data_IF_701788725121
#
_entry.id   IF_701788725121
#
_cell.length_a   1.000
_cell.length_b   1.000
_cell.length_c   1.000
_cell.angle_alpha   90.00
_cell.angle_beta   90.00
_cell.angle_gamma   90.00
#
_symmetry.space_group_name_H-M   'P 1'
#
loop_
_entity.id
_entity.type
_entity.pdbx_description
1 polymer ?
#
# COMPACT_ATOMS: atom_id res chain seq x y z
N UNK A 1 -26.75 -63.66 17.39
CA UNK A 1 -26.21 -62.90 17.91
C UNK A 1 -24.77 -62.40 16.85
N UNK A 2 -24.82 -61.45 15.77
CA UNK A 2 -23.65 -60.88 15.20
C UNK A 2 -23.69 -59.76 14.88
N UNK A 3 -23.11 -58.64 15.87
CA UNK A 3 -22.88 -56.98 15.75
C UNK A 3 -21.85 -56.76 14.18
N UNK A 4 -22.72 -55.56 13.94
CA UNK A 4 -21.88 -55.22 13.08
C UNK A 4 -21.31 -54.02 13.20
N UNK A 5 -20.09 -53.73 13.12
CA UNK A 5 -19.09 -52.93 13.90
C UNK A 5 -19.08 -51.61 12.44
N UNK A 6 -19.73 -50.78 12.87
CA UNK A 6 -19.58 -49.17 12.01
C UNK A 6 -18.67 -48.58 11.88
N UNK A 7 -17.69 -48.57 10.74
CA UNK A 7 -16.05 -47.93 11.11
C UNK A 7 -16.47 -46.67 10.53
N UNK A 8 -16.43 -45.97 11.19
CA UNK A 8 -17.08 -44.22 10.69
C UNK A 8 -15.24 -43.73 10.04
N UNK A 9 -14.93 -43.69 8.81
CA UNK A 9 -13.34 -43.44 8.33
C UNK A 9 -13.43 -41.61 8.13
N UNK A 10 -13.11 -40.93 9.72
CA UNK A 10 -13.49 -39.26 9.63
C UNK A 10 -12.23 -38.90 8.17
N UNK A 11 -12.00 -38.81 7.34
CA UNK A 11 -11.06 -37.93 6.46
C UNK A 11 -11.13 -36.69 7.14
N UNK A 12 -10.03 -36.85 7.81
CA UNK A 12 -9.28 -35.28 8.46
C UNK A 12 -8.59 -34.15 7.01
N UNK A 13 -9.40 -33.58 6.19
CA UNK A 13 -9.21 -32.43 5.38
C UNK A 13 -8.44 -31.69 6.44
N UNK A 14 -6.68 -31.97 6.19
CA UNK A 14 -6.09 -30.79 6.66
C UNK A 14 -5.77 -29.58 5.34
N UNK A 15 -6.77 -28.61 5.76
CA UNK A 15 -6.46 -27.33 5.25
C UNK A 15 -5.16 -27.11 5.66
N UNK A 16 -4.31 -26.83 4.34
CA UNK A 16 -2.77 -25.89 4.39
C UNK A 16 -3.38 -24.25 4.99
N UNK A 17 -2.86 -23.91 5.85
CA UNK A 17 -3.02 -22.89 6.30
C UNK A 17 -1.77 -22.19 5.63
N UNK A 18 -1.42 -21.44 4.37
CA UNK A 18 -0.43 -20.59 3.99
C UNK A 18 -0.27 -19.98 4.77
N UNK A 19 0.64 -19.67 5.74
CA UNK A 19 0.82 -18.68 6.31
C UNK A 19 2.32 -18.03 5.97
N UNK A 20 2.22 -16.98 5.94
CA UNK A 20 4.00 -16.35 5.25
C UNK A 20 5.19 -16.25 6.08
N UNK A 21 5.49 -16.55 6.94
CA UNK A 21 5.72 -16.56 8.25
C UNK A 21 6.44 -15.76 9.17
N UNK A 22 6.51 -14.10 8.38
CA UNK A 22 6.23 -12.95 8.76
C UNK A 22 5.64 -11.99 8.67
N UNK A 23 5.64 -11.18 9.53
CA UNK A 23 4.36 -9.89 9.40
C UNK A 23 5.24 -8.80 9.70
N UNK A 24 5.01 -7.81 9.46
CA UNK A 24 5.56 -6.14 9.35
C UNK A 24 4.29 -5.21 10.23
N UNK A 25 4.85 -4.56 10.64
CA UNK A 25 4.43 -3.11 11.62
C UNK A 25 5.36 -2.04 11.69
N UNK A 26 4.83 -0.72 11.38
CA UNK A 26 3.20 -0.59 10.72
C UNK A 26 3.64 -0.77 8.96
N UNK A 27 2.19 -0.75 8.38
CA UNK A 27 2.20 -0.67 6.97
C UNK A 27 2.58 0.43 6.01
N UNK A 28 2.16 1.84 6.80
CA UNK A 28 2.52 2.94 6.62
C UNK A 28 2.97 3.54 7.27
N UNK A 29 4.01 4.35 7.07
CA UNK A 29 5.11 5.00 7.98
C UNK A 29 4.72 6.48 7.35
N UNK A 30 5.54 7.38 8.05
CA UNK A 30 4.62 8.76 8.36
C UNK A 30 6.06 9.45 8.90
N UNK A 31 6.87 10.76 8.51
CA UNK A 31 7.40 11.92 9.42
C UNK A 31 6.88 13.17 9.16
N UNK A 32 6.34 13.57 9.64
CA UNK A 32 5.30 14.78 9.35
C UNK A 32 6.27 16.49 9.29
N UNK A 33 7.38 16.42 10.45
CA UNK A 33 8.40 17.12 10.39
C UNK A 33 9.41 16.75 10.48
N UNK A 34 10.61 16.54 9.31
CA UNK A 34 11.44 15.84 9.41
C UNK A 34 12.66 17.12 9.92
N UNK A 35 12.63 17.94 10.13
CA UNK A 35 13.13 19.03 11.34
C UNK A 35 13.47 18.87 12.34
N UNK A 36 11.86 18.25 13.18
CA UNK A 36 12.14 17.73 14.50
C UNK A 36 12.12 16.92 14.63
N UNK A 37 11.52 15.38 14.14
CA UNK A 37 11.76 13.66 13.85
C UNK A 37 12.01 13.61 12.58
N UNK A 38 13.65 13.18 12.48
CA UNK A 38 13.95 12.52 11.13
C UNK A 38 13.82 11.39 10.80
N UNK A 39 13.33 10.05 11.70
CA UNK A 39 12.65 8.76 11.37
C UNK A 39 12.09 8.39 12.01
N UNK A 40 11.82 6.90 11.56
CA UNK A 40 10.34 6.23 12.11
C UNK A 40 11.02 5.09 11.99
N UNK A 41 10.27 4.10 12.69
CA UNK A 41 10.38 2.91 12.89
C UNK A 41 9.96 1.76 12.21
N UNK A 42 9.77 0.94 11.70
CA UNK A 42 9.11 -0.25 11.37
C UNK A 42 9.53 -2.24 11.74
N UNK A 43 9.13 -2.62 11.93
CA UNK A 43 9.58 -4.16 12.80
C UNK A 43 9.09 -5.19 11.67
N UNK A 44 9.70 -6.04 11.35
CA UNK A 44 9.54 -7.09 11.04
C UNK A 44 9.53 -8.15 12.41
N UNK A 45 9.01 -8.93 12.13
CA UNK A 45 8.43 -10.41 13.15
C UNK A 45 8.15 -11.56 12.52
N UNK A 46 9.04 -12.70 12.99
CA UNK A 46 8.53 -14.16 12.44
C UNK A 46 7.97 -14.38 13.47
N UNK A 47 7.19 -15.57 12.98
CA UNK A 47 5.66 -16.03 13.33
C UNK A 47 5.13 -17.05 13.11
N UNK A 48 5.78 -18.43 13.98
CA UNK A 48 5.63 -19.80 13.95
C UNK A 48 6.80 -20.41 13.27
N UNK A 49 7.70 -19.84 13.06
CA UNK A 49 8.77 -19.89 11.66
C UNK A 49 10.08 -21.03 12.88
N UNK A 50 10.28 -22.10 12.14
CA UNK A 50 11.45 -22.83 12.79
C UNK A 50 13.00 -22.39 11.99
N UNK A 51 12.65 -21.57 10.67
CA UNK A 51 14.26 -21.56 10.24
C UNK A 51 14.31 -19.87 10.08
N UNK A 52 15.85 -19.50 10.22
CA UNK A 52 16.62 -17.85 10.22
C UNK A 52 16.18 -18.03 8.58
N UNK A 53 15.40 -16.18 8.00
CA UNK A 53 15.72 -15.86 7.21
C UNK A 53 16.55 -14.50 7.11
N UNK A 54 16.90 -13.97 6.10
CA UNK A 54 17.87 -12.78 5.76
C UNK A 54 16.73 -12.01 4.93
N UNK A 55 17.52 -10.56 5.42
CA UNK A 55 16.42 -10.25 4.29
C UNK A 55 17.67 -8.70 4.04
N UNK A 56 17.39 -7.94 3.04
CA UNK A 56 17.62 -6.91 2.64
C UNK A 56 16.42 -5.76 2.21
N UNK A 57 16.77 -4.17 2.92
CA UNK A 57 16.12 -3.28 3.08
C UNK A 57 16.85 -2.04 1.98
N UNK A 58 15.61 -1.84 0.83
CA UNK A 58 15.95 -0.90 0.01
C UNK A 58 14.67 0.36 -0.35
N UNK A 59 15.46 1.45 -0.86
CA UNK A 59 14.58 2.99 -0.38
C UNK A 59 15.04 3.12 -2.24
N UNK A 60 13.50 3.65 -2.09
CA UNK A 60 13.30 4.02 -3.43
C UNK A 60 11.91 5.18 -3.62
N UNK A 61 12.64 6.34 -3.88
CA UNK A 61 11.80 7.76 -4.58
C UNK A 61 10.79 7.38 -4.65
N UNK A 62 9.50 7.78 -4.78
CA UNK A 62 7.98 7.19 -4.80
C UNK A 62 7.68 9.15 -5.91
N UNK A 63 7.44 9.11 -7.16
CA UNK A 63 6.53 9.90 -7.97
C UNK A 63 5.66 9.62 -8.77
N UNK A 64 4.50 9.82 -9.55
CA UNK A 64 3.75 9.68 -10.38
C UNK A 64 4.12 10.26 -11.92
N UNK A 65 3.88 9.60 -13.09
CA UNK A 65 3.57 10.29 -14.38
C UNK A 65 2.16 11.08 -13.79
N UNK A 66 2.20 11.59 -15.31
CA UNK A 66 0.57 12.85 -15.39
C UNK A 66 -0.58 11.73 -15.50
N UNK A 67 0.49 10.39 -16.02
CA UNK A 67 -1.11 9.45 -16.56
C UNK A 67 -1.25 8.51 -14.85
N UNK A 68 -0.62 8.89 -13.88
CA UNK A 68 -1.01 8.37 -12.64
C UNK A 68 0.00 6.98 -12.29
N UNK A 69 0.60 6.55 -13.30
CA UNK A 69 1.82 5.52 -13.56
C UNK A 69 2.66 5.71 -12.01
N UNK A 70 3.10 4.56 -11.63
CA UNK A 70 3.86 4.76 -10.38
C UNK A 70 5.50 4.41 -10.79
N UNK A 71 6.28 5.87 -10.68
CA UNK A 71 7.76 5.65 -11.05
C UNK A 71 8.65 5.73 -9.34
N UNK A 72 9.62 4.69 -9.20
CA UNK A 72 10.10 4.27 -8.46
C UNK A 72 11.91 4.48 -8.80
N UNK A 73 12.72 5.71 -8.17
CA UNK A 73 14.08 5.58 -8.39
C UNK A 73 14.90 5.24 -6.96
N UNK A 74 15.89 4.42 -7.04
CA UNK A 74 16.58 4.40 -6.08
C UNK A 74 16.98 5.76 -5.10
N UNK A 75 17.04 6.01 -4.19
CA UNK A 75 17.44 7.12 -3.41
C UNK A 75 17.90 7.15 -1.88
N UNK A 76 19.29 6.94 -2.10
CA UNK A 76 20.40 6.99 -1.41
C UNK A 76 20.51 8.09 -0.03
N UNK A 77 19.89 9.24 0.08
CA UNK A 77 19.74 9.96 1.15
C UNK A 77 19.19 9.30 2.42
N UNK A 78 18.32 8.46 1.89
CA UNK A 78 17.66 8.15 2.77
C UNK A 78 18.51 6.86 4.02
N UNK A 79 18.91 7.15 5.56
CA UNK A 79 19.66 6.00 5.43
C UNK A 79 18.32 4.70 6.49
N UNK A 80 19.27 3.90 6.35
CA UNK A 80 18.27 2.68 6.81
C UNK A 80 19.47 1.97 7.76
N UNK A 81 18.92 1.45 8.79
CA UNK A 81 19.39 0.45 10.27
C UNK A 81 18.61 -0.48 10.59
N UNK A 82 18.79 -1.63 10.76
CA UNK A 82 19.89 -2.23 9.53
C UNK A 82 19.75 -2.64 8.35
N UNK A 83 20.70 -2.17 7.34
CA UNK A 83 20.05 -2.55 5.81
C UNK A 83 20.12 -3.77 5.41
N UNK A 84 20.71 -4.77 6.08
CA UNK A 84 20.79 -6.22 5.64
C UNK A 84 20.88 -7.18 7.54
N UNK A 85 19.79 -7.91 7.33
CA UNK A 85 19.81 -8.34 8.56
C UNK A 85 19.59 -10.18 8.47
N UNK A 86 19.84 -10.76 10.06
CA UNK A 86 19.41 -12.21 9.69
C UNK A 86 17.99 -11.95 10.70
N UNK A 87 16.79 -12.30 10.50
CA UNK A 87 15.64 -12.80 10.96
C UNK A 87 15.62 -13.95 11.64
N UNK A 88 15.62 -14.03 13.15
CA UNK A 88 15.79 -15.41 13.92
C UNK A 88 15.06 -15.88 14.07
N UNK A 89 14.16 -17.03 14.35
CA UNK A 89 12.76 -17.90 14.76
C UNK A 89 12.42 -16.85 15.47
N UNK A 90 10.72 -16.96 15.16
CA UNK A 90 10.18 -16.06 16.66
C UNK A 90 10.25 -14.97 17.26
N UNK A 91 11.61 -14.29 16.24
CA UNK A 91 11.78 -13.03 16.81
C UNK A 91 11.34 -11.84 15.99
N UNK A 92 11.94 -10.56 16.60
CA UNK A 92 12.01 -9.16 16.15
C UNK A 92 12.89 -8.30 15.76
N UNK A 93 12.75 -7.78 14.63
CA UNK A 93 13.79 -6.77 14.12
C UNK A 93 13.17 -5.41 14.02
N UNK A 94 13.65 -4.30 14.57
CA UNK A 94 13.41 -3.21 14.38
C UNK A 94 14.15 -2.20 13.33
N UNK A 95 13.66 -2.02 12.23
CA UNK A 95 14.15 -1.25 10.98
C UNK A 95 14.16 0.48 11.09
N UNK A 96 14.89 1.06 11.38
CA UNK A 96 14.99 2.50 11.24
C UNK A 96 15.16 2.89 9.91
N UNK A 97 14.21 4.38 10.03
CA UNK A 97 14.11 4.47 8.53
C UNK A 97 13.79 6.09 8.66
N UNK A 98 15.15 6.59 8.09
CA UNK A 98 15.09 8.52 8.47
C UNK A 98 16.19 9.08 7.45
N UNK A 99 16.32 10.27 7.67
CA UNK A 99 17.30 11.00 6.73
C UNK A 99 18.15 11.67 7.82
N UNK A 100 19.77 11.51 6.94
CA UNK A 100 21.07 12.73 7.64
C UNK A 100 19.81 14.21 7.82
N UNK A 101 20.83 14.83 9.05
CA UNK A 101 20.47 16.33 9.26
C UNK A 101 20.70 17.33 8.06
N UNK A 102 21.40 17.04 6.99
CA UNK A 102 21.62 17.74 5.80
C UNK A 102 20.67 17.25 5.00
N UNK A 103 20.31 16.33 4.80
CA UNK A 103 19.38 15.89 3.45
C UNK A 103 18.10 16.39 4.11
N UNK A 104 17.48 16.31 5.68
CA UNK A 104 16.27 16.66 6.40
C UNK A 104 16.02 18.35 5.78
N UNK A 105 17.06 19.31 5.70
CA UNK A 105 17.12 20.20 5.43
C UNK A 105 16.85 20.74 4.39
N UNK A 106 17.39 20.15 3.29
CA UNK A 106 16.89 20.54 2.13
C UNK A 106 15.25 19.76 1.29
N UNK A 107 14.59 18.97 2.50
CA UNK A 107 13.39 18.89 1.88
C UNK A 107 12.43 19.94 1.84
N UNK A 108 11.61 19.82 0.95
CA UNK A 108 10.60 20.70 0.71
C UNK A 108 9.27 20.17 1.31
N UNK A 109 8.77 20.95 2.52
CA UNK A 109 7.61 19.97 3.27
C UNK A 109 6.65 21.00 2.84
N UNK A 110 6.58 21.80 2.11
CA UNK A 110 5.12 22.38 1.64
C UNK A 110 4.36 21.53 0.82
N UNK A 111 4.89 20.40 0.37
CA UNK A 111 3.94 18.95 -0.53
C UNK A 111 4.50 17.93 0.01
N UNK A 112 3.87 17.23 0.26
CA UNK A 112 4.28 15.52 1.17
C UNK A 112 5.51 14.88 0.18
N UNK A 113 6.62 14.85 0.49
CA UNK A 113 7.16 13.64 -0.93
C UNK A 113 6.76 11.97 0.13
N UNK A 114 6.90 11.32 -1.01
CA UNK A 114 6.76 9.69 -0.74
C UNK A 114 7.81 9.04 -1.48
N UNK A 115 8.01 8.08 -0.77
CA UNK A 115 9.24 6.78 -0.97
C UNK A 115 8.54 5.51 -0.55
N UNK A 116 9.05 4.63 -1.55
CA UNK A 116 8.87 3.24 -1.11
C UNK A 116 9.84 2.54 -0.13
N UNK A 117 10.17 1.95 1.04
CA UNK A 117 10.76 0.91 1.64
C UNK A 117 10.17 -0.24 1.06
N UNK A 118 11.56 -1.04 0.48
CA UNK A 118 11.07 -2.64 -0.24
C UNK A 118 12.06 -3.05 0.81
N UNK A 119 10.93 -4.69 1.46
CA UNK A 119 12.38 -5.54 2.05
C UNK A 119 12.15 -6.73 1.66
N UNK A 120 13.10 -7.75 1.15
CA UNK A 120 13.33 -8.43 0.42
C UNK A 120 13.94 -9.48 1.48
N UNK A 121 13.20 -10.79 1.02
CA UNK A 121 13.80 -11.96 1.58
C UNK A 121 14.87 -12.46 0.40
N UNK A 122 15.76 -13.02 0.97
CA UNK A 122 16.93 -13.21 -0.21
C UNK A 122 17.55 -15.00 0.85
N UNK A 123 17.48 -15.54 -0.56
CA UNK A 123 17.69 -17.13 -0.18
C UNK A 123 19.17 -17.23 0.68
N UNK A 124 18.70 -17.94 1.09
CA UNK A 124 20.20 -18.50 1.33
C UNK A 124 20.76 -19.66 0.73
N UNK A 125 22.38 -19.46 0.25
CA UNK A 125 22.83 -20.39 -0.42
C UNK A 125 22.74 -22.06 -0.17
N UNK A 126 22.37 -22.86 -0.80
CA UNK A 126 21.98 -24.04 -0.73
C UNK A 126 21.38 -25.22 -1.82
N UNK A 127 21.52 -26.04 -2.13
CA UNK A 127 21.09 -26.90 -2.89
C UNK A 127 20.01 -27.84 -2.32
N UNK A 128 18.77 -27.27 -2.63
CA UNK A 128 17.38 -27.42 -2.16
C UNK A 128 16.30 -27.93 -3.54
N UNK A 129 16.25 -28.87 -3.33
CA UNK A 129 15.31 -29.30 -5.01
C UNK A 129 14.02 -29.27 -4.30
N UNK A 130 13.90 -27.84 -3.72
CA UNK A 130 12.10 -27.86 -2.76
C UNK A 130 12.02 -26.37 -3.40
N UNK A 131 10.50 -25.73 -3.73
CA UNK A 131 9.90 -24.56 -3.95
C UNK A 131 9.90 -23.67 -2.66
N UNK A 132 10.52 -22.86 -2.15
CA UNK A 132 10.35 -21.67 -1.63
C UNK A 132 9.81 -20.56 -1.93
N UNK A 133 8.89 -20.20 -1.03
CA UNK A 133 8.17 -19.15 -1.18
C UNK A 133 8.88 -17.51 -0.64
N UNK A 134 9.45 -16.57 -1.30
CA UNK A 134 9.85 -15.53 -0.53
C UNK A 134 9.32 -14.43 -0.70
N UNK A 135 9.23 -13.63 0.65
CA UNK A 135 8.77 -12.85 0.94
C UNK A 135 9.01 -11.44 0.22
N UNK A 136 8.04 -10.27 0.06
CA UNK A 136 8.88 -8.69 -0.65
C UNK A 136 7.89 -7.71 0.11
N UNK A 137 7.71 -7.21 1.15
CA UNK A 137 7.12 -5.81 1.43
C UNK A 137 7.43 -5.10 0.92
N UNK A 138 6.50 -4.04 0.13
CA UNK A 138 6.85 -3.20 -0.40
C UNK A 138 5.41 -1.67 0.33
N UNK A 139 6.62 -1.36 1.30
CA UNK A 139 5.74 0.11 2.28
C UNK A 139 5.79 1.38 2.08
N UNK A 140 4.76 2.31 2.02
CA UNK A 140 5.06 3.62 1.66
C UNK A 140 5.66 4.26 2.96
N UNK A 141 6.63 5.25 2.82
CA UNK A 141 6.79 6.16 3.75
C UNK A 141 6.73 7.73 3.07
N UNK A 142 5.70 8.44 3.79
CA UNK A 142 5.26 9.58 3.79
C UNK A 142 6.03 11.04 4.46
N UNK A 143 6.45 11.63 3.81
CA UNK A 143 7.53 12.67 4.71
C UNK A 143 7.14 14.04 4.32
N UNK A 144 6.53 15.14 5.35
CA UNK A 144 5.52 16.13 5.28
C UNK A 144 3.87 16.16 6.09
N UNK A 145 3.56 17.17 5.86
CA UNK A 145 2.67 17.52 6.92
C UNK A 145 1.23 16.68 6.12
N UNK A 146 0.79 16.01 6.74
CA UNK A 146 -1.16 15.55 6.12
C UNK A 146 -1.95 16.59 5.89
N UNK A 147 -2.62 16.47 5.03
CA UNK A 147 -3.37 17.52 4.65
C UNK A 147 -4.55 17.29 4.27
N UNK A 148 -6.34 17.82 4.36
CA UNK A 148 -7.27 17.28 4.48
C UNK A 148 -7.48 17.10 2.99
N UNK A 149 -8.64 16.44 2.95
CA UNK A 149 -8.95 15.51 1.58
C UNK A 149 -9.29 16.74 0.61
N UNK A 150 -8.68 16.96 -0.12
CA UNK A 150 -9.03 17.81 -1.21
C UNK A 150 -8.62 17.04 -2.87
N UNK A 151 -9.65 16.48 -2.94
CA UNK A 151 -10.22 16.04 -4.68
C UNK A 151 -11.32 16.54 -5.43
N UNK A 152 -11.03 16.11 -6.82
CA UNK A 152 -12.30 16.48 -7.66
C UNK A 152 -12.01 15.42 -8.56
N UNK A 153 -13.52 15.70 -9.43
CA UNK A 153 -13.38 14.49 -10.71
C UNK A 153 -13.60 15.31 -12.03
N UNK A 154 -13.62 13.79 -12.87
CA UNK A 154 -13.55 14.97 -14.51
C UNK A 154 -13.69 13.17 -15.03
N UNK A 155 -14.40 13.50 -16.38
CA UNK A 155 -14.66 12.43 -17.02
C UNK A 155 -14.10 13.02 -18.42
N UNK A 156 -13.18 12.22 -19.00
CA UNK A 156 -12.71 12.83 -20.36
C UNK A 156 -11.85 11.06 -20.98
N UNK A 157 -12.49 11.05 -22.18
CA UNK A 157 -11.94 9.75 -23.02
C UNK A 157 -12.22 8.72 -22.65
N UNK A 158 -13.46 8.23 -22.30
CA UNK A 158 -13.51 6.94 -21.34
C UNK A 158 -13.47 6.33 -20.07
N UNK A 159 -12.52 7.35 -19.50
CA UNK A 159 -11.78 7.55 -17.94
C UNK A 159 -12.45 8.79 -17.22
N UNK A 160 -12.85 7.73 -16.00
CA UNK A 160 -12.84 8.61 -14.42
C UNK A 160 -12.07 8.62 -14.15
N UNK A 161 -11.93 10.57 -13.66
CA UNK A 161 -10.21 11.00 -13.29
C UNK A 161 -10.50 10.79 -12.15
N UNK A 162 -9.67 11.14 -11.24
CA UNK A 162 -9.78 11.22 -9.68
C UNK A 162 -8.02 12.55 -9.69
N UNK A 163 -8.56 13.87 -9.51
CA UNK A 163 -7.50 14.57 -9.20
C UNK A 163 -7.30 14.98 -7.30
N UNK A 164 -6.23 14.62 -7.46
CA UNK A 164 -5.40 15.36 -5.58
C UNK A 164 -5.60 16.55 -5.90
N UNK A 165 -6.03 17.30 -5.23
CA UNK A 165 -5.21 18.95 -5.33
C UNK A 165 -5.11 19.33 -3.97
N UNK A 166 -4.67 18.34 -2.96
CA UNK A 166 -4.37 18.29 -1.16
C UNK A 166 -2.84 18.10 -1.74
N UNK A 167 -2.07 19.05 -0.51
CA UNK A 167 -0.38 18.64 -0.42
C UNK A 167 0.03 17.77 0.41
N UNK A 168 -1.07 16.34 0.21
CA UNK A 168 -0.56 15.25 0.94
C UNK A 168 -1.37 14.41 -0.31
N UNK A 169 -0.50 13.09 0.10
CA UNK A 169 -1.44 12.00 -0.82
C UNK A 169 -3.17 11.37 -0.50
N UNK A 170 -3.60 10.64 -1.16
CA UNK A 170 -5.03 10.05 -1.08
C UNK A 170 -4.93 8.46 -1.19
N UNK A 171 -5.15 7.84 0.08
CA UNK A 171 -5.21 6.55 -0.26
C UNK A 171 -6.89 5.82 -0.28
N UNK A 172 -6.85 6.03 -1.92
CA UNK A 172 -8.88 5.49 -2.26
C UNK A 172 -8.59 4.04 -1.84
N UNK A 173 -9.71 3.49 -1.12
CA UNK A 173 -9.97 2.11 -1.30
C UNK A 173 -11.02 1.61 -1.12
N UNK A 174 -12.06 2.18 -1.93
CA UNK A 174 -13.17 1.96 -2.95
C UNK A 174 -13.54 3.38 -3.69
N UNK A 175 -13.94 3.10 -4.73
CA UNK A 175 -14.69 3.97 -5.45
C UNK A 175 -15.95 3.97 -6.69
N UNK A 176 -16.97 4.26 -6.54
CA UNK A 176 -18.60 3.86 -6.89
C UNK A 176 -18.68 4.99 -7.65
N UNK A 177 -19.42 4.79 -8.63
CA UNK A 177 -19.82 5.58 -9.23
C UNK A 177 -21.38 5.44 -9.63
N UNK A 178 -22.38 6.48 -9.42
CA UNK A 178 -23.97 6.16 -9.42
C UNK A 178 -24.56 6.74 -10.33
N UNK A 179 -25.82 5.91 -10.72
CA UNK A 179 -26.72 7.21 -11.59
C UNK A 179 -27.77 7.77 -10.82
N UNK A 180 -28.38 8.45 -11.48
CA UNK A 180 -29.95 9.41 -10.98
C UNK A 180 -30.66 8.49 -9.96
N UNK A 181 -30.64 7.09 -10.04
CA UNK A 181 -31.42 5.79 -9.22
C UNK A 181 -30.40 5.88 -8.13
N UNK A 182 -29.18 6.51 -7.99
CA UNK A 182 -28.47 6.14 -6.68
C UNK A 182 -28.02 4.15 -6.80
N UNK A 183 -28.32 3.30 -8.23
CA UNK A 183 -27.47 2.62 -8.58
C UNK A 183 -25.90 2.47 -8.93
N UNK A 184 -25.13 1.44 -8.66
CA UNK A 184 -23.66 1.56 -8.76
C UNK A 184 -23.69 1.09 -9.87
N UNK A 185 -22.65 2.10 -11.31
CA UNK A 185 -22.53 1.71 -12.41
C UNK A 185 -21.36 1.57 -12.55
N UNK A 186 -20.68 1.68 -12.20
CA UNK A 186 -18.74 1.34 -11.88
C UNK A 186 -18.59 1.37 -10.40
N UNK A 187 -17.75 0.33 -10.09
CA UNK A 187 -17.23 0.04 -8.91
C UNK A 187 -15.75 -0.76 -9.03
N UNK A 188 -14.54 0.30 -8.18
CA UNK A 188 -13.10 0.04 -8.25
C UNK A 188 -12.97 -0.01 -6.70
N UNK A 189 -12.29 -1.38 -6.39
CA UNK A 189 -12.16 -1.63 -4.22
C UNK A 189 -10.58 -1.92 -5.08
N UNK A 190 -9.75 -1.63 -5.64
CA UNK A 190 -8.19 -1.80 -5.63
C UNK A 190 -7.88 -0.51 -5.65
N UNK A 191 -6.98 -0.66 -4.03
CA UNK A 191 -6.11 0.10 -3.37
C UNK A 191 -5.66 1.33 -4.03
N UNK A 192 -5.50 2.18 -4.49
CA UNK A 192 -4.82 3.30 -5.10
C UNK A 192 -4.17 4.10 -4.58
N UNK A 193 -2.88 5.08 -4.33
CA UNK A 193 -2.50 6.06 -3.91
C UNK A 193 -1.99 7.18 -5.52
N UNK A 194 -2.99 8.40 -4.61
CA UNK A 194 -2.68 9.82 -5.36
C UNK A 194 -1.91 10.51 -4.66
N UNK A 195 -0.71 10.49 -5.09
CA UNK A 195 0.02 10.87 -4.69
C UNK A 195 -0.19 13.16 -4.72
N UNK A 196 -0.08 13.84 -3.44
CA UNK A 196 0.03 15.29 -3.72
C UNK A 196 -0.22 15.68 -5.48
N UNK A 197 -1.18 16.62 -5.61
CA UNK A 197 -1.05 17.39 -6.40
C UNK A 197 -1.46 16.18 -8.26
N UNK A 198 -1.01 14.82 -7.92
CA UNK A 198 -1.24 14.56 -9.03
C UNK A 198 -2.64 13.41 -9.23
N UNK A 199 -2.90 12.68 -10.54
CA UNK A 199 -4.03 11.77 -11.02
C UNK A 199 -4.08 11.14 -10.86
N UNK A 200 -5.15 10.09 -10.64
CA UNK A 200 -5.51 8.74 -11.48
C UNK A 200 -6.28 8.72 -12.44
N UNK A 201 -6.35 7.99 -13.08
CA UNK A 201 -7.65 7.27 -13.76
C UNK A 201 -8.46 5.86 -14.11
N UNK A 202 -9.54 5.75 -14.18
CA UNK A 202 -10.25 5.04 -13.63
C UNK A 202 -11.18 4.70 -15.28
N UNK A 203 -10.52 3.47 -16.06
CA UNK A 203 -11.18 2.74 -17.33
C UNK A 203 -12.15 2.42 -16.87
N UNK A 204 -13.44 3.31 -17.59
CA UNK A 204 -15.38 3.62 -17.03
C UNK A 204 -15.79 1.89 -18.29
N UNK A 205 -14.85 1.19 -18.97
CA UNK A 205 -14.97 0.14 -19.71
C UNK A 205 -16.27 0.19 -20.31
N UNK A 206 -16.49 1.56 -21.24
CA UNK A 206 -17.56 1.60 -22.03
C UNK A 206 -18.81 2.34 -21.67
N UNK A 207 -18.99 2.82 -20.12
CA UNK A 207 -19.95 3.31 -19.82
C UNK A 207 -19.44 4.52 -20.33
N UNK A 208 -21.09 4.49 -21.26
CA UNK A 208 -21.00 6.15 -22.01
C UNK A 208 -21.85 7.28 -20.64
N UNK A 209 -21.00 8.28 -20.10
CA UNK A 209 -21.78 9.07 -19.02
C UNK A 209 -22.47 10.23 -20.31
N UNK A 210 -23.63 10.43 -20.72
CA UNK A 210 -24.52 11.17 -21.70
C UNK A 210 -24.82 12.68 -20.78
N UNK A 211 -24.68 13.32 -19.80
CA UNK A 211 -24.38 13.85 -18.77
C UNK A 211 -23.86 14.09 -17.58
N UNK A 212 -22.78 14.17 -17.11
CA UNK A 212 -21.62 13.90 -15.89
C UNK A 212 -22.37 14.26 -14.81
N UNK A 213 -23.16 15.27 -14.54
CA UNK A 213 -24.25 15.79 -13.44
C UNK A 213 -25.53 15.34 -13.31
N UNK A 214 -25.52 13.99 -13.82
CA UNK A 214 -26.27 13.04 -13.34
C UNK A 214 -26.16 11.75 -12.43
N UNK A 215 -24.53 12.32 -12.43
CA UNK A 215 -24.18 11.21 -11.71
C UNK A 215 -22.80 11.58 -10.73
N UNK A 216 -23.15 10.61 -9.48
CA UNK A 216 -22.24 10.97 -8.20
C UNK A 216 -20.71 9.98 -8.17
N UNK A 217 -20.03 10.10 -7.61
CA UNK A 217 -18.81 9.38 -6.82
C UNK A 217 -18.94 9.24 -5.75
N UNK A 218 -18.82 8.25 -4.79
CA UNK A 218 -18.64 7.75 -3.27
C UNK A 218 -16.94 7.34 -3.72
N UNK A 219 -16.50 7.91 -2.66
CA UNK A 219 -14.93 7.46 -2.62
C UNK A 219 -14.98 7.43 -1.35
N UNK A 220 -14.52 6.33 -1.12
CA UNK A 220 -14.17 5.57 0.49
C UNK A 220 -11.87 5.37 0.37
N UNK A 221 -12.05 5.92 1.35
CA UNK A 221 -10.23 6.59 1.79
C UNK A 221 -9.89 5.81 3.30
N UNK A 222 -8.70 5.90 3.58
CA UNK A 222 -8.10 5.22 4.72
C UNK A 222 -8.55 5.99 5.97
N UNK A 223 -8.13 6.98 5.72
CA UNK A 223 -8.47 8.49 6.34
C UNK A 223 -9.73 8.99 6.87
N UNK A 224 -11.02 8.21 6.12
CA UNK A 224 -12.27 8.88 5.96
C UNK A 224 -13.01 7.80 6.71
N UNK A 225 -13.50 8.64 8.32
CA UNK A 225 -14.84 7.49 8.84
C UNK A 225 -15.95 7.39 8.00
N UNK A 226 -16.22 8.12 7.14
CA UNK A 226 -17.25 7.74 6.44
C UNK A 226 -17.29 8.17 4.60
N UNK A 227 -17.83 7.33 3.73
CA UNK A 227 -17.40 7.51 2.61
C UNK A 227 -18.04 8.73 1.84
N UNK A 228 -17.26 9.80 1.11
CA UNK A 228 -17.79 11.00 0.46
C UNK A 228 -17.94 11.35 -0.91
N UNK A 229 -19.40 11.73 -0.79
CA UNK A 229 -20.08 11.81 -2.29
C UNK A 229 -20.30 12.90 -3.01
N UNK A 230 -19.55 13.16 -3.84
CA UNK A 230 -19.33 14.56 -4.68
C UNK A 230 -20.25 14.38 -6.57
N UNK A 231 -20.70 15.47 -6.65
CA UNK A 231 -21.21 15.00 -8.02
C UNK A 231 -19.58 15.27 -8.89
N UNK A 232 -20.17 15.11 -10.19
CA UNK A 232 -19.64 14.99 -11.52
C UNK A 232 -19.85 16.63 -11.95
N UNK A 233 -18.71 17.73 -12.11
CA UNK A 233 -18.80 18.39 -12.78
C UNK A 233 -18.23 18.51 -14.22
N UNK A 234 -18.50 19.15 -15.40
CA UNK A 234 -18.30 19.24 -16.67
C UNK A 234 -16.58 19.69 -16.71
#
# INVERSE_FOLDING_TARGET
MKKNLLVFMTSLLFAIKAFAGVSVSPVQMFIDNPNKLKSTTLTLESVDETEKRVFEVKVFKWTQTEQGENVLEPDNNIIINPKNFILQPNKKQAIRVGFTPSAAQGLNVAEEQAWRIIIDEITPVGNQMMVKFLVNFNLPLFVGKQDNLKVNFEVKNGHLILNNLANSHVQVTNLKLLDEQRKVIFNNDTMAYVLAKHKIFYDLKNINLTDPKKYSVVLETNNSKKAVEMKLFN
#
